data_IF_930160007615
#
_entry.id   IF_930160007615
#
_cell.length_a   1.000
_cell.length_b   1.000
_cell.length_c   1.000
_cell.angle_alpha   90.00
_cell.angle_beta   90.00
_cell.angle_gamma   90.00
#
_symmetry.space_group_name_H-M   'P 1'
#
loop_
_entity.id
_entity.type
_entity.pdbx_description
1 polymer ?
#
# COMPACT_ATOMS: atom_id res chain seq x y z
N UNK A 1 60.68 1.42 -53.94
CA UNK A 1 59.40 1.49 -54.00
C UNK A 1 58.92 2.39 -53.39
N UNK A 2 57.88 3.82 -53.84
CA UNK A 2 58.94 4.25 -55.37
C UNK A 2 58.48 5.40 -55.06
N UNK A 3 59.03 6.89 -55.37
CA UNK A 3 58.76 8.27 -55.75
C UNK A 3 58.45 8.86 -56.94
N UNK A 4 58.41 9.51 -57.18
CA UNK A 4 58.16 11.18 -56.87
C UNK A 4 57.70 11.86 -57.63
N UNK A 5 57.34 13.85 -57.64
CA UNK A 5 57.53 14.62 -58.58
C UNK A 5 56.23 15.51 -57.84
N UNK A 6 55.90 16.28 -58.18
CA UNK A 6 56.72 17.70 -58.80
C UNK A 6 56.87 19.08 -58.25
N UNK A 7 57.94 19.21 -58.27
CA UNK A 7 58.19 20.95 -57.82
C UNK A 7 57.56 22.24 -58.76
N UNK A 8 57.58 23.19 -58.37
CA UNK A 8 57.72 24.81 -58.71
C UNK A 8 56.06 25.15 -59.55
N UNK A 9 56.24 26.34 -59.30
CA UNK A 9 56.88 28.08 -58.90
C UNK A 9 56.22 29.13 -59.49
N UNK A 10 56.15 30.38 -58.94
CA UNK A 10 56.11 31.37 -59.50
C UNK A 10 54.51 31.85 -59.88
N UNK A 11 54.23 33.12 -60.25
CA UNK A 11 54.61 34.59 -59.98
C UNK A 11 53.30 34.98 -60.26
N UNK A 12 52.69 36.36 -59.52
CA UNK A 12 52.38 37.47 -60.40
C UNK A 12 51.01 38.25 -59.62
N UNK A 13 50.68 39.41 -58.99
CA UNK A 13 51.55 40.54 -59.22
C UNK A 13 50.41 41.42 -58.19
N UNK A 14 50.93 41.96 -57.15
CA UNK A 14 51.88 43.47 -57.24
C UNK A 14 50.26 44.48 -57.45
N UNK A 15 49.95 45.72 -56.34
CA UNK A 15 49.54 46.71 -56.82
C UNK A 15 48.19 47.15 -56.07
N UNK A 16 48.03 47.98 -54.59
CA UNK A 16 47.17 48.71 -54.17
C UNK A 16 47.05 49.48 -55.31
N UNK A 17 45.95 50.46 -55.65
CA UNK A 17 45.98 51.96 -54.21
C UNK A 17 44.39 52.37 -54.18
N UNK A 18 44.26 52.85 -52.46
CA UNK A 18 44.14 53.93 -52.17
C UNK A 18 42.73 54.47 -52.86
N UNK A 19 41.81 54.12 -51.24
CA UNK A 19 40.79 55.17 -52.03
C UNK A 19 40.30 55.70 -50.58
N UNK A 20 40.22 57.24 -50.62
CA UNK A 20 40.11 58.50 -50.31
C UNK A 20 38.16 58.09 -49.39
N UNK A 21 37.92 58.67 -47.85
CA UNK A 21 36.77 59.00 -47.68
C UNK A 21 36.47 59.14 -45.96
N UNK A 22 36.36 60.07 -45.12
CA UNK A 22 35.53 60.14 -44.14
C UNK A 22 34.53 59.41 -43.31
N UNK A 23 35.43 59.96 -42.23
CA UNK A 23 34.40 59.87 -41.04
C UNK A 23 33.23 60.18 -41.25
N UNK A 24 32.66 58.76 -40.77
CA UNK A 24 30.53 58.46 -40.26
C UNK A 24 30.37 58.29 -39.15
N UNK A 25 29.98 58.72 -38.05
CA UNK A 25 29.30 58.30 -36.78
C UNK A 25 28.39 57.22 -36.89
N UNK A 26 28.33 56.14 -36.79
CA UNK A 26 27.10 54.85 -36.41
C UNK A 26 27.46 54.40 -35.13
N UNK A 27 27.11 55.21 -33.96
CA UNK A 27 26.42 54.67 -32.74
C UNK A 27 25.10 54.72 -32.72
N UNK A 28 24.76 53.52 -33.50
CA UNK A 28 23.27 52.99 -33.49
C UNK A 28 22.92 51.63 -33.44
N UNK A 29 24.08 50.60 -33.81
CA UNK A 29 24.01 49.04 -34.39
C UNK A 29 24.56 48.15 -33.46
N UNK A 30 25.39 48.95 -32.71
CA UNK A 30 26.05 47.69 -31.65
C UNK A 30 25.10 47.57 -30.42
N UNK A 31 24.52 48.45 -30.22
CA UNK A 31 23.66 48.21 -28.42
C UNK A 31 22.79 47.06 -28.67
N UNK A 32 22.41 46.63 -29.78
CA UNK A 32 21.40 45.30 -29.60
C UNK A 32 22.07 44.10 -29.34
N UNK A 33 23.44 43.93 -30.29
CA UNK A 33 24.51 42.65 -29.71
C UNK A 33 24.90 42.94 -28.64
N UNK A 34 25.19 43.90 -28.05
CA UNK A 34 26.04 43.71 -26.62
C UNK A 34 24.81 43.36 -25.31
N UNK A 35 23.37 43.86 -25.57
CA UNK A 35 22.60 43.50 -24.63
C UNK A 35 22.27 41.98 -24.67
N UNK A 36 22.32 41.60 -25.71
CA UNK A 36 22.39 39.97 -26.70
C UNK A 36 23.33 39.00 -25.72
N UNK A 37 24.46 39.63 -25.92
CA UNK A 37 25.46 38.68 -25.72
C UNK A 37 25.39 38.78 -24.41
N UNK A 38 25.02 39.62 -23.08
CA UNK A 38 25.75 40.06 -21.55
C UNK A 38 24.10 38.85 -20.90
N UNK A 39 22.98 39.13 -21.70
CA UNK A 39 22.00 37.73 -21.37
C UNK A 39 22.76 36.52 -21.76
N UNK A 40 23.02 36.40 -22.44
CA UNK A 40 23.87 34.81 -22.97
C UNK A 40 24.46 34.51 -22.09
N UNK A 41 25.50 35.57 -21.51
CA UNK A 41 26.68 35.30 -20.11
C UNK A 41 25.66 35.43 -19.01
N UNK A 42 24.98 35.98 -18.46
CA UNK A 42 23.65 36.05 -17.75
C UNK A 42 23.44 34.43 -17.42
N UNK A 43 22.38 33.76 -18.19
CA UNK A 43 22.29 32.94 -18.78
C UNK A 43 22.77 31.55 -18.54
N UNK A 44 24.25 31.70 -19.12
CA UNK A 44 25.47 30.94 -18.67
C UNK A 44 25.63 31.25 -16.69
N UNK A 45 25.87 31.75 -16.79
CA UNK A 45 26.03 32.11 -15.19
C UNK A 45 25.39 31.31 -14.62
N UNK A 46 23.74 31.89 -14.56
CA UNK A 46 22.67 30.89 -14.13
C UNK A 46 22.92 29.61 -14.04
N UNK A 47 23.07 28.74 -15.40
CA UNK A 47 23.17 27.65 -15.58
C UNK A 47 24.13 26.89 -14.96
N UNK A 48 25.80 27.49 -14.69
CA UNK A 48 26.49 27.12 -13.98
C UNK A 48 26.69 27.02 -12.81
N UNK A 49 25.25 27.94 -11.95
CA UNK A 49 25.27 28.20 -10.38
C UNK A 49 23.91 27.09 -10.24
N UNK A 50 23.00 26.66 -11.18
CA UNK A 50 22.19 25.65 -11.13
C UNK A 50 22.89 24.80 -10.66
N UNK A 51 23.89 24.09 -11.71
CA UNK A 51 24.85 22.90 -12.25
C UNK A 51 25.65 22.40 -10.68
N UNK A 52 26.16 23.66 -9.75
CA UNK A 52 26.95 23.75 -8.34
C UNK A 52 25.78 23.82 -7.35
N UNK A 53 24.74 23.55 -7.86
CA UNK A 53 23.72 23.51 -6.29
C UNK A 53 24.14 22.27 -5.91
N UNK A 54 24.13 20.74 -6.58
CA UNK A 54 24.22 19.00 -6.04
C UNK A 54 25.91 18.89 -5.46
N UNK A 55 26.54 20.29 -5.55
CA UNK A 55 27.69 19.98 -4.81
C UNK A 55 28.02 21.10 -3.51
N UNK A 56 26.61 21.77 -3.31
CA UNK A 56 26.34 22.89 -2.07
C UNK A 56 25.91 22.05 -0.85
N UNK A 57 27.24 22.14 0.40
CA UNK A 57 26.50 21.79 1.72
C UNK A 57 24.91 21.84 2.04
N UNK A 58 24.43 21.19 2.75
CA UNK A 58 23.33 21.44 3.96
C UNK A 58 23.17 23.08 4.39
N UNK A 59 24.00 23.43 4.97
CA UNK A 59 24.73 24.35 5.81
C UNK A 59 24.34 26.03 4.77
N UNK A 60 25.05 25.47 3.73
CA UNK A 60 25.04 26.02 2.63
C UNK A 60 23.50 26.78 1.61
N UNK A 61 23.06 25.72 1.59
CA UNK A 61 21.86 25.27 1.14
C UNK A 61 20.78 26.10 2.10
N UNK A 62 21.13 26.30 3.39
CA UNK A 62 19.95 26.44 4.22
C UNK A 62 20.16 28.57 4.50
N UNK A 63 21.48 28.51 4.80
CA UNK A 63 21.77 29.88 4.49
C UNK A 63 21.23 30.61 3.47
N UNK A 64 21.16 30.78 1.99
CA UNK A 64 20.63 30.77 1.20
C UNK A 64 19.56 30.49 1.06
N UNK A 65 18.73 29.59 1.33
CA UNK A 65 17.76 29.68 1.70
C UNK A 65 16.74 30.91 2.58
N UNK A 66 17.44 30.78 3.85
CA UNK A 66 17.11 32.29 5.15
C UNK A 66 17.52 33.55 4.00
N UNK A 67 18.48 33.98 3.60
CA UNK A 67 19.15 35.55 2.64
C UNK A 67 17.59 35.67 1.90
N UNK A 68 17.19 34.27 1.15
CA UNK A 68 15.68 34.51 0.21
C UNK A 68 14.38 34.62 0.79
N UNK A 69 14.03 33.83 2.35
CA UNK A 69 13.54 34.51 3.11
C UNK A 69 12.96 35.59 3.57
N UNK A 70 14.26 35.85 3.80
CA UNK A 70 14.70 37.65 4.56
C UNK A 70 14.59 38.74 3.44
N UNK A 71 14.26 38.45 2.06
CA UNK A 71 14.87 39.16 0.71
C UNK A 71 13.32 40.09 0.76
N UNK A 72 13.33 41.60 0.44
CA UNK A 72 12.26 42.05 0.52
C UNK A 72 11.40 42.32 -0.82
N UNK A 73 11.73 41.57 -2.24
CA UNK A 73 11.08 41.49 -3.13
C UNK A 73 10.45 40.21 -3.27
N UNK A 74 10.57 39.65 -2.23
CA UNK A 74 10.23 37.83 -2.11
C UNK A 74 8.40 37.86 -1.87
N UNK A 75 7.87 38.56 -1.42
CA UNK A 75 6.33 38.75 -1.30
C UNK A 75 5.97 38.93 -2.67
N UNK A 76 6.47 40.00 -3.59
CA UNK A 76 5.56 39.73 -4.49
C UNK A 76 5.98 39.37 -5.75
N UNK A 77 7.38 38.48 -5.76
CA UNK A 77 7.70 37.64 -6.56
C UNK A 77 6.64 36.58 -6.54
N UNK A 78 6.35 36.13 -5.00
CA UNK A 78 5.85 34.82 -4.71
C UNK A 78 4.21 34.94 -4.97
N UNK A 79 3.85 36.06 -5.22
CA UNK A 79 2.64 36.72 -5.21
C UNK A 79 2.34 36.19 -6.97
N UNK A 80 3.26 36.50 -7.74
CA UNK A 80 3.09 36.69 -9.47
C UNK A 80 3.22 35.04 -9.38
N UNK A 81 4.33 33.81 -8.76
CA UNK A 81 4.26 32.91 -9.02
C UNK A 81 2.83 32.31 -8.98
N UNK A 82 2.41 32.15 -7.68
CA UNK A 82 1.29 31.70 -6.58
C UNK A 82 0.45 32.15 -8.70
N UNK A 83 -0.27 33.13 -8.89
CA UNK A 83 -0.69 33.54 -10.27
C UNK A 83 -0.80 32.43 -11.40
N UNK A 84 0.83 32.64 -11.80
CA UNK A 84 1.47 31.82 -12.88
C UNK A 84 0.81 30.43 -12.76
N UNK A 85 0.98 29.65 -11.61
CA UNK A 85 0.59 28.27 -11.14
C UNK A 85 -0.80 28.08 -11.17
N UNK A 86 -1.83 28.80 -10.88
CA UNK A 86 -2.83 29.16 -10.84
C UNK A 86 -3.37 29.21 -12.47
N UNK A 87 -2.62 30.22 -13.44
CA UNK A 87 -3.21 30.57 -14.61
C UNK A 87 -2.82 29.11 -15.39
N UNK A 88 -1.60 28.46 -15.36
CA UNK A 88 -0.82 27.46 -16.25
C UNK A 88 -1.53 26.24 -15.79
N UNK A 89 -2.46 25.91 -14.75
CA UNK A 89 -3.77 25.00 -14.77
C UNK A 89 -2.63 23.26 -15.27
N UNK A 90 -1.18 22.69 -14.71
CA UNK A 90 -0.71 21.71 -15.24
C UNK A 90 -1.51 20.77 -13.99
N UNK A 91 -2.13 19.94 -14.64
CA UNK A 91 -2.81 18.78 -14.96
C UNK A 91 -3.04 18.70 -12.85
N UNK A 92 -4.79 19.59 -12.71
CA UNK A 92 -5.41 18.40 -11.62
C UNK A 92 -6.64 17.54 -12.62
N UNK A 93 -5.93 16.68 -13.72
CA UNK A 93 -6.60 15.37 -14.02
C UNK A 93 -7.24 14.31 -13.12
N UNK A 94 -7.97 14.39 -13.11
CA UNK A 94 -8.79 13.00 -12.38
C UNK A 94 -8.36 12.46 -11.58
N UNK A 95 -9.10 12.59 -9.92
CA UNK A 95 -9.06 11.95 -8.81
C UNK A 95 -10.37 12.41 -8.42
N UNK A 96 -11.29 12.80 -9.07
CA UNK A 96 -12.77 12.72 -8.15
C UNK A 96 -13.69 11.72 -9.32
N UNK A 97 -12.59 10.36 -8.81
CA UNK A 97 -13.89 9.16 -8.45
C UNK A 97 -13.16 8.82 -6.95
N UNK A 98 -14.32 9.15 -6.27
CA UNK A 98 -14.31 8.82 -5.09
C UNK A 98 -15.18 7.12 -5.00
N UNK A 99 -13.80 6.43 -5.38
CA UNK A 99 -13.74 4.92 -5.63
C UNK A 99 -14.68 4.43 -4.61
N UNK A 100 -15.62 3.54 -4.73
CA UNK A 100 -16.11 3.07 -3.70
C UNK A 100 -15.57 2.20 -2.70
N UNK A 101 -15.78 1.99 -1.29
CA UNK A 101 -14.88 1.25 -0.24
C UNK A 101 -15.10 -0.10 -1.08
N UNK A 102 -13.68 -0.56 -0.78
CA UNK A 102 -12.76 -1.24 -1.56
C UNK A 102 -14.23 -2.89 -1.07
N UNK A 103 -14.72 -3.59 -2.16
CA UNK A 103 -15.70 -5.01 -1.53
C UNK A 103 -14.87 -5.65 -0.66
N UNK A 104 -13.58 -6.03 -1.14
CA UNK A 104 -12.74 -7.30 -0.44
C UNK A 104 -12.98 -7.02 0.92
N UNK A 105 -12.48 -5.44 1.16
CA UNK A 105 -11.90 -4.51 2.42
C UNK A 105 -13.54 -4.77 3.38
N UNK A 106 -14.39 -4.26 2.46
CA UNK A 106 -15.85 -4.44 3.48
C UNK A 106 -16.25 -6.19 3.24
N UNK A 107 -15.74 -7.36 2.51
CA UNK A 107 -16.21 -8.44 3.20
C UNK A 107 -15.04 -8.78 4.40
N UNK A 108 -13.93 -8.31 4.23
CA UNK A 108 -13.03 -9.02 5.54
C UNK A 108 -13.21 -8.47 6.89
N UNK A 109 -13.79 -6.79 6.89
CA UNK A 109 -14.09 -6.44 8.03
C UNK A 109 -15.61 -7.01 8.36
N UNK A 110 -16.91 -7.31 7.74
CA UNK A 110 -17.47 -8.09 7.91
C UNK A 110 -17.55 -9.67 8.76
N UNK A 111 -16.49 -10.07 8.11
CA UNK A 111 -16.02 -11.21 8.52
C UNK A 111 -15.56 -11.32 10.47
N UNK A 112 -14.05 -9.95 10.40
CA UNK A 112 -13.97 -10.10 11.66
C UNK A 112 -14.90 -9.07 12.67
N UNK A 113 -15.70 -8.59 12.38
CA UNK A 113 -16.62 -8.55 13.29
C UNK A 113 -17.78 -9.69 13.13
N UNK A 114 -18.28 -10.60 12.59
CA UNK A 114 -18.95 -11.94 12.87
C UNK A 114 -18.12 -12.59 13.65
N UNK A 115 -16.76 -12.66 13.79
CA UNK A 115 -15.67 -13.53 15.09
C UNK A 115 -15.93 -12.57 16.30
N UNK A 116 -16.32 -11.23 16.02
CA UNK A 116 -16.04 -10.96 17.54
C UNK A 116 -14.74 -10.18 17.39
N UNK A 117 -13.82 -10.31 16.47
CA UNK A 117 -12.22 -9.88 16.08
C UNK A 117 -12.43 -8.22 16.12
N UNK A 118 -13.10 -7.74 15.64
CA UNK A 118 -13.35 -6.60 15.16
C UNK A 118 -15.21 -5.93 15.31
N UNK A 119 -15.03 -4.44 15.87
CA UNK A 119 -16.14 -4.04 16.24
C UNK A 119 -16.14 -2.61 17.31
N UNK A 120 -17.17 -1.72 17.31
CA UNK A 120 -16.51 -0.47 18.54
C UNK A 120 -16.49 -0.44 19.81
N UNK A 121 -16.76 -1.86 20.50
CA UNK A 121 -15.87 -2.49 21.28
C UNK A 121 -14.34 -1.82 21.02
N UNK A 122 -13.95 -0.80 21.22
CA UNK A 122 -12.45 -0.21 21.41
C UNK A 122 -11.94 -0.79 23.20
N UNK A 123 -11.61 -2.19 23.11
CA UNK A 123 -11.74 -2.34 24.40
C UNK A 123 -12.51 -3.35 24.98
N UNK A 124 -12.02 -4.98 24.77
CA UNK A 124 -12.26 -6.13 25.45
C UNK A 124 -13.43 -7.31 25.34
N UNK A 125 -13.09 -7.68 24.45
CA UNK A 125 -13.75 -8.92 23.91
C UNK A 125 -14.94 -9.64 24.86
N UNK A 126 -15.13 -9.21 26.45
CA UNK A 126 -16.04 -9.60 27.18
C UNK A 126 -17.53 -10.09 26.66
N UNK A 127 -17.99 -8.90 25.86
CA UNK A 127 -19.82 -9.19 25.16
C UNK A 127 -19.61 -10.62 24.33
N UNK A 128 -18.90 -10.57 23.57
CA UNK A 128 -18.43 -11.52 22.72
C UNK A 128 -18.12 -13.01 23.17
N UNK A 129 -17.02 -12.85 24.64
CA UNK A 129 -17.01 -13.87 25.10
C UNK A 129 -18.02 -14.81 25.62
N UNK A 130 -18.65 -13.93 26.32
CA UNK A 130 -20.48 -14.23 27.29
C UNK A 130 -21.20 -14.65 26.04
N UNK A 131 -21.25 -14.34 25.15
CA UNK A 131 -22.14 -15.32 24.07
C UNK A 131 -21.69 -16.03 23.34
N UNK A 132 -20.39 -16.74 22.78
CA UNK A 132 -19.91 -17.89 23.10
C UNK A 132 -19.73 -18.90 24.13
N UNK A 133 -20.26 -18.38 25.86
CA UNK A 133 -20.44 -18.68 26.58
C UNK A 133 -21.47 -19.38 27.00
N UNK A 134 -22.54 -18.67 26.70
CA UNK A 134 -23.87 -19.19 26.54
C UNK A 134 -24.46 -20.30 25.20
N UNK A 135 -23.54 -20.25 24.15
CA UNK A 135 -24.04 -21.27 23.16
C UNK A 135 -22.97 -22.62 23.52
N UNK A 136 -22.35 -22.56 24.09
CA UNK A 136 -21.27 -23.69 24.69
C UNK A 136 -21.88 -24.65 25.99
N UNK A 137 -23.19 -23.75 26.86
CA UNK A 137 -23.89 -24.15 27.71
C UNK A 137 -25.04 -25.18 27.58
N UNK A 138 -24.90 -24.99 26.32
CA UNK A 138 -26.49 -25.64 25.63
C UNK A 138 -26.79 -26.90 24.73
N UNK A 139 -25.57 -27.78 25.69
CA UNK A 139 -25.47 -29.36 25.44
C UNK A 139 -24.36 -30.04 26.32
N UNK A 140 -24.95 -31.43 26.58
CA UNK A 140 -24.79 -32.25 27.04
C UNK A 140 -23.53 -32.55 28.42
N UNK A 141 -24.61 -33.25 29.62
CA UNK A 141 -24.13 -33.63 30.67
C UNK A 141 -23.14 -35.18 30.83
N UNK A 142 -22.62 -35.25 30.11
CA UNK A 142 -21.23 -36.54 29.86
C UNK A 142 -20.22 -36.12 30.03
N UNK A 143 -19.81 -37.56 31.21
CA UNK A 143 -18.82 -37.78 31.50
C UNK A 143 -17.36 -36.92 30.47
N UNK A 144 -17.38 -37.20 29.37
CA UNK A 144 -16.70 -36.48 28.42
C UNK A 144 -16.43 -34.90 28.30
N UNK A 145 -17.31 -34.26 29.24
CA UNK A 145 -17.44 -32.76 29.17
C UNK A 145 -16.06 -32.10 29.63
N UNK A 146 -15.28 -32.82 30.43
CA UNK A 146 -14.39 -32.28 31.16
C UNK A 146 -13.31 -32.01 29.79
N UNK A 147 -12.85 -32.85 29.07
CA UNK A 147 -11.81 -33.24 27.50
C UNK A 147 -12.47 -31.98 27.12
N UNK A 148 -13.81 -31.87 26.57
CA UNK A 148 -14.48 -30.98 25.79
C UNK A 148 -14.57 -29.30 26.56
N UNK A 149 -14.33 -29.24 27.55
CA UNK A 149 -14.04 -28.33 28.23
C UNK A 149 -12.40 -27.42 28.42
N UNK A 150 -11.59 -28.49 28.42
CA UNK A 150 -10.22 -27.99 28.11
C UNK A 150 -9.95 -27.62 26.82
N UNK A 151 -10.33 -27.95 25.92
CA UNK A 151 -10.47 -27.72 24.51
C UNK A 151 -11.45 -26.73 23.85
N UNK A 152 -12.54 -26.19 24.73
CA UNK A 152 -12.96 -24.87 24.57
C UNK A 152 -12.22 -23.40 25.09
N UNK A 153 -11.84 -24.33 26.42
CA UNK A 153 -11.19 -23.08 27.13
C UNK A 153 -9.29 -22.72 25.88
N UNK A 154 -9.29 -23.80 24.67
CA UNK A 154 -7.65 -23.54 24.41
C UNK A 154 -8.41 -22.65 23.21
N UNK A 155 -9.52 -23.29 22.55
CA UNK A 155 -10.16 -22.62 21.40
C UNK A 155 -10.33 -21.33 21.57
N UNK A 156 -11.02 -20.52 23.01
CA UNK A 156 -11.22 -19.21 23.63
C UNK A 156 -9.84 -18.56 23.92
N UNK A 157 -8.93 -18.65 24.29
CA UNK A 157 -7.38 -18.46 24.74
C UNK A 157 -6.30 -17.99 22.95
N UNK A 158 -6.35 -19.18 22.51
CA UNK A 158 -6.61 -18.76 21.23
C UNK A 158 -6.81 -17.56 19.76
N UNK A 159 -8.51 -17.34 20.50
CA UNK A 159 -8.66 -16.65 19.86
C UNK A 159 -8.68 -15.26 20.47
N UNK A 160 -8.68 -15.36 21.54
CA UNK A 160 -8.31 -13.89 22.56
C UNK A 160 -7.06 -13.48 22.36
N UNK A 161 -5.80 -14.47 21.79
CA UNK A 161 -4.83 -14.22 21.73
C UNK A 161 -4.58 -13.52 19.91
N UNK A 162 -5.87 -14.23 19.03
CA UNK A 162 -5.74 -13.32 17.65
C UNK A 162 -6.11 -12.05 17.35
N UNK A 163 -6.83 -11.69 18.59
CA UNK A 163 -8.03 -10.05 18.99
C UNK A 163 -6.71 -9.53 19.16
N UNK A 164 -5.59 -10.06 20.26
CA UNK A 164 -4.88 -9.08 20.91
C UNK A 164 -3.83 -8.55 19.70
N UNK A 165 -3.03 -9.61 18.87
CA UNK A 165 -2.47 -9.18 17.92
C UNK A 165 -3.35 -8.14 17.05
N UNK A 166 -4.39 -8.71 16.43
CA UNK A 166 -4.75 -7.65 15.47
C UNK A 166 -5.33 -6.56 15.91
N UNK A 167 -5.66 -5.86 17.38
CA UNK A 167 -5.88 -4.56 18.39
C UNK A 167 -4.29 -4.09 17.86
N UNK A 168 -3.17 -4.42 18.31
CA UNK A 168 -1.88 -4.45 18.25
C UNK A 168 -1.27 -3.88 17.24
N UNK A 169 -1.37 -4.94 16.06
CA UNK A 169 -1.11 -4.07 14.95
C UNK A 169 -1.79 -3.15 14.60
N UNK A 170 -3.60 -3.13 14.33
CA UNK A 170 -4.08 -1.82 14.11
C UNK A 170 -3.89 -0.92 14.82
N UNK A 171 -3.07 -0.08 15.90
CA UNK A 171 -2.67 0.34 16.44
C UNK A 171 -1.67 0.84 16.01
N UNK A 172 -0.50 0.02 16.06
CA UNK A 172 1.00 0.55 14.91
C UNK A 172 0.88 1.05 13.84
N UNK A 173 -0.16 0.70 12.93
CA UNK A 173 -0.91 0.82 11.46
C UNK A 173 -1.47 2.21 11.78
N UNK A 174 -2.62 2.56 12.60
CA UNK A 174 -2.77 3.79 12.71
C UNK A 174 -1.65 5.09 13.30
N UNK A 175 -1.28 4.58 14.08
CA UNK A 175 -0.02 5.54 14.57
C UNK A 175 0.75 6.25 13.53
N UNK A 176 1.68 4.79 12.48
CA UNK A 176 2.52 5.15 11.63
C UNK A 176 1.70 5.99 10.01
N UNK A 177 0.31 5.57 9.90
CA UNK A 177 -0.38 6.49 9.58
C UNK A 177 -0.33 8.18 9.38
N UNK A 178 -0.88 8.10 10.74
CA UNK A 178 -0.39 9.72 11.48
C UNK A 178 0.48 9.93 11.39
N UNK A 179 1.65 9.24 11.81
CA UNK A 179 2.77 10.01 11.63
C UNK A 179 3.38 10.26 10.72
N UNK A 180 3.17 9.30 9.17
CA UNK A 180 3.43 9.80 7.90
C UNK A 180 2.85 10.89 7.07
N UNK A 181 1.53 11.07 7.46
CA UNK A 181 0.63 11.73 6.98
C UNK A 181 0.44 13.21 7.41
N UNK A 182 1.29 13.40 8.90
CA UNK A 182 1.49 14.53 9.56
C UNK A 182 2.47 14.92 8.90
N UNK A 183 4.05 13.86 8.97
CA UNK A 183 4.96 14.66 8.43
C UNK A 183 4.97 15.12 7.03
N UNK A 184 4.15 14.69 5.98
CA UNK A 184 4.14 14.69 4.40
C UNK A 184 3.35 16.40 4.60
N UNK A 185 2.36 16.47 5.68
CA UNK A 185 1.69 17.75 5.54
C UNK A 185 2.39 19.17 5.80
N UNK A 186 3.44 18.81 7.30
CA UNK A 186 4.16 19.55 7.91
C UNK A 186 5.28 20.30 6.61
N UNK A 187 6.05 19.05 5.90
CA UNK A 187 6.82 19.07 4.96
C UNK A 187 5.95 19.92 3.70
N UNK A 188 5.12 19.82 3.29
CA UNK A 188 4.13 20.72 2.09
C UNK A 188 3.83 22.00 2.83
N UNK A 189 3.64 21.56 3.73
CA UNK A 189 3.32 23.48 4.55
C UNK A 189 4.31 24.21 4.84
N UNK A 190 5.89 23.57 4.81
CA UNK A 190 7.14 24.58 4.79
C UNK A 190 7.45 25.05 3.32
N UNK A 191 7.30 23.66 2.71
CA UNK A 191 7.81 23.73 1.03
C UNK A 191 6.94 25.21 0.40
N UNK A 192 5.34 24.80 0.63
CA UNK A 192 4.55 26.21 0.58
C UNK A 192 5.28 27.63 0.49
N UNK A 193 5.96 27.42 1.82
CA UNK A 193 6.71 28.88 1.69
C UNK A 193 7.70 29.48 0.97
N UNK A 194 8.38 28.93 -0.20
CA UNK A 194 9.52 28.90 -0.77
C UNK A 194 8.97 28.68 -2.16
N UNK A 195 7.98 27.91 -2.36
CA UNK A 195 7.18 27.70 -3.95
C UNK A 195 5.96 27.80 -4.06
N UNK A 196 4.83 28.18 -4.88
CA UNK A 196 3.21 28.09 -5.06
C UNK A 196 3.20 26.32 -4.43
N UNK A 197 2.20 26.86 -3.80
CA UNK A 197 1.45 24.78 -3.28
C UNK A 197 -0.06 25.14 -3.01
N UNK A 198 -0.96 24.82 -3.92
CA UNK A 198 -2.01 25.06 -3.52
C UNK A 198 -2.96 24.08 -2.59
N UNK A 199 -3.49 24.35 -1.92
CA UNK A 199 -4.11 23.25 -0.46
C UNK A 199 -4.84 22.12 -1.39
N UNK A 200 -5.28 22.21 -2.70
CA UNK A 200 -5.69 21.11 -3.38
C UNK A 200 -4.38 19.86 -3.81
N UNK A 201 -3.41 20.57 -3.51
CA UNK A 201 -2.54 19.40 -4.34
C UNK A 201 -2.15 18.55 -2.62
N UNK A 202 -2.19 19.71 -1.57
CA UNK A 202 -1.78 18.94 -0.15
C UNK A 202 -3.06 17.72 0.02
N UNK A 203 -4.24 18.33 -0.11
CA UNK A 203 -5.30 17.25 0.05
C UNK A 203 -4.92 16.10 -0.83
N UNK A 204 -4.68 16.17 -2.01
CA UNK A 204 -4.39 14.99 -3.35
C UNK A 204 -3.16 14.22 -2.40
N UNK A 205 -1.77 14.75 -2.18
CA UNK A 205 -1.08 13.87 -1.51
C UNK A 205 -1.35 12.97 -0.12
N UNK A 206 -2.32 13.43 0.87
CA UNK A 206 -2.86 12.92 1.66
C UNK A 206 -3.73 11.73 1.15
N UNK A 207 -4.79 11.95 0.07
CA UNK A 207 -5.53 10.89 -0.19
C UNK A 207 -4.72 9.63 -1.28
N UNK A 208 -3.38 10.02 -1.75
CA UNK A 208 -2.68 9.01 -2.18
C UNK A 208 -2.25 8.29 -0.99
N UNK A 209 -1.56 8.57 -0.05
CA UNK A 209 -1.26 8.12 1.54
C UNK A 209 -2.11 7.50 2.02
N UNK A 210 -3.14 7.62 1.98
CA UNK A 210 -4.29 7.15 2.28
C UNK A 210 -4.63 5.62 1.79
N UNK A 211 -4.86 5.67 0.47
CA UNK A 211 -4.72 4.60 -0.58
C UNK A 211 -3.80 3.45 -0.81
N UNK A 212 -2.48 4.04 0.04
CA UNK A 212 -1.20 3.09 0.17
C UNK A 212 -1.38 2.80 1.35
N UNK A 213 -2.07 3.12 2.15
CA UNK A 213 -1.95 2.72 3.65
C UNK A 213 -3.06 1.41 3.46
N UNK A 214 -4.11 1.97 2.65
CA UNK A 214 -5.70 1.25 2.45
C UNK A 214 -4.97 -0.57 2.30
N UNK A 215 -3.90 -0.70 1.56
CA UNK A 215 -3.52 -1.85 1.11
C UNK A 215 -2.66 -2.49 1.84
N UNK A 216 -1.77 -1.70 3.43
CA UNK A 216 -1.51 -2.16 4.46
C UNK A 216 -2.48 -3.08 5.04
N UNK A 217 -3.74 -2.35 5.26
CA UNK A 217 -4.89 -2.45 6.31
C UNK A 217 -5.67 -3.71 5.86
N UNK A 218 -6.13 -3.67 4.31
CA UNK A 218 -6.28 -4.84 3.99
C UNK A 218 -5.70 -6.32 4.05
N UNK A 219 -4.16 -6.43 4.10
CA UNK A 219 -3.63 -7.25 4.52
C UNK A 219 -3.40 -7.73 5.88
N UNK A 220 -3.45 -6.62 6.69
CA UNK A 220 -3.75 -7.03 7.98
C UNK A 220 -5.18 -7.51 8.45
N UNK A 221 -6.30 -7.22 7.85
CA UNK A 221 -7.42 -7.76 7.81
C UNK A 221 -7.68 -9.00 7.50
N UNK A 222 -6.85 -9.01 5.89
CA UNK A 222 -6.72 -10.79 5.57
C UNK A 222 -5.98 -11.71 6.44
N UNK A 223 -4.86 -11.49 6.93
CA UNK A 223 -4.16 -12.29 7.57
C UNK A 223 -5.27 -12.55 9.06
N UNK A 224 -5.55 -11.75 9.46
CA UNK A 224 -6.82 -12.06 10.94
C UNK A 224 -7.49 -12.57 10.71
N UNK A 225 -8.42 -12.78 9.41
CA UNK A 225 -9.30 -13.89 9.48
C UNK A 225 -9.18 -15.03 8.88
N UNK A 226 -7.78 -15.21 8.29
CA UNK A 226 -7.43 -16.23 7.83
C UNK A 226 -6.77 -17.54 8.92
N UNK A 227 -6.25 -16.51 10.24
CA UNK A 227 -5.73 -17.05 11.28
C UNK A 227 -7.41 -17.26 12.11
N UNK A 228 -8.04 -16.76 11.78
CA UNK A 228 -9.53 -17.18 12.59
C UNK A 228 -10.05 -18.59 12.00
N UNK A 229 -10.08 -18.47 10.39
CA UNK A 229 -10.23 -19.75 9.47
C UNK A 229 -9.74 -20.76 10.09
N UNK A 230 -8.42 -20.92 10.16
CA UNK A 230 -7.20 -22.02 10.65
C UNK A 230 -7.95 -22.62 11.86
N UNK A 231 -7.83 -21.56 13.06
CA UNK A 231 -8.45 -21.92 14.01
C UNK A 231 -9.70 -22.93 14.49
N UNK A 232 -10.62 -22.65 13.25
CA UNK A 232 -11.78 -22.95 13.01
C UNK A 232 -12.02 -24.23 12.39
N UNK A 233 -11.01 -24.56 11.36
CA UNK A 233 -10.85 -25.91 10.53
C UNK A 233 -10.46 -26.89 11.89
N UNK A 234 -9.22 -26.45 12.30
CA UNK A 234 -8.15 -27.09 13.40
C UNK A 234 -9.59 -27.52 14.73
N UNK A 235 -10.27 -27.04 15.59
CA UNK A 235 -11.32 -27.08 16.61
C UNK A 235 -12.21 -27.92 15.30
N UNK A 236 -12.92 -27.91 14.75
CA UNK A 236 -13.31 -28.41 13.91
C UNK A 236 -13.49 -30.35 13.77
N UNK A 237 -12.27 -30.30 12.63
CA UNK A 237 -11.96 -31.56 12.71
C UNK A 237 -11.16 -32.14 13.96
N UNK A 238 -10.74 -31.55 14.98
CA UNK A 238 -10.67 -32.09 16.38
C UNK A 238 -11.76 -33.25 16.98
N UNK A 239 -12.88 -32.28 16.50
CA UNK A 239 -14.42 -32.49 16.84
C UNK A 239 -14.62 -33.75 15.54
N UNK A 240 -14.63 -34.02 14.54
CA UNK A 240 -14.65 -35.15 13.77
C UNK A 240 -13.69 -36.14 14.10
N UNK A 241 -13.80 -37.23 15.56
CA UNK A 241 -13.21 -37.45 15.77
C UNK A 241 -14.02 -38.97 14.77
N UNK A 242 -13.10 -40.03 14.26
CA UNK A 242 -13.76 -41.23 13.61
C UNK A 242 -14.65 -41.99 15.10
N UNK A 243 -15.71 -41.82 14.76
CA UNK A 243 -16.89 -42.97 15.93
C UNK A 243 -15.74 -44.43 15.24
N UNK A 244 -15.61 -44.83 16.93
CA UNK A 244 -15.16 -46.32 16.77
C UNK A 244 -16.54 -46.96 16.37
N UNK A 245 -17.15 -48.18 15.76
CA UNK A 245 -18.50 -48.90 15.93
C UNK A 245 -18.27 -49.37 17.06
N UNK A 246 -19.17 -50.01 17.81
CA UNK A 246 -19.62 -50.64 19.19
C UNK A 246 -19.39 -52.35 18.70
N UNK A 247 -18.70 -52.68 19.44
CA UNK A 247 -18.76 -53.65 19.50
C UNK A 247 -19.54 -54.92 18.65
N UNK A 248 -20.67 -55.05 19.17
CA UNK A 248 -22.14 -55.18 18.67
C UNK A 248 -22.35 -54.98 17.14
N UNK A 249 -22.21 -53.42 17.06
CA UNK A 249 -22.30 -53.07 15.52
C UNK A 249 -21.13 -53.56 14.59
N UNK A 250 -19.75 -53.92 15.18
CA UNK A 250 -18.89 -54.69 14.37
C UNK A 250 -19.44 -56.27 14.02
N UNK A 251 -20.14 -56.43 14.89
CA UNK A 251 -20.13 -58.33 15.18
C UNK A 251 -21.22 -58.18 13.97
N UNK A 252 -22.46 -57.53 13.91
CA UNK A 252 -23.39 -57.68 12.92
C UNK A 252 -22.98 -57.36 11.70
N UNK A 253 -22.04 -55.93 11.26
CA UNK A 253 -21.31 -55.87 9.72
C UNK A 253 -20.33 -56.76 9.60
N UNK A 254 -19.71 -57.89 10.52
CA UNK A 254 -19.04 -58.70 10.01
C UNK A 254 -19.86 -60.18 9.50
N UNK A 255 -20.37 -60.56 10.29
CA UNK A 255 -21.48 -61.41 10.15
C UNK A 255 -22.63 -61.12 9.16
N UNK A 256 -22.84 -60.27 8.67
CA UNK A 256 -23.46 -59.24 6.80
C UNK A 256 -22.12 -60.20 6.07
N UNK A 257 -21.29 -59.50 5.83
CA UNK A 257 -19.56 -60.14 5.14
C UNK A 257 -19.29 -61.26 5.45
N UNK A 258 -19.32 -62.06 6.22
CA UNK A 258 -18.99 -63.12 5.66
C UNK A 258 -20.67 -64.65 5.40
N UNK A 259 -21.94 -64.29 5.95
CA UNK A 259 -23.06 -64.39 5.30
C UNK A 259 -22.98 -64.33 3.51
N UNK A 260 -22.23 -63.17 3.35
CA UNK A 260 -22.96 -62.81 1.72
C UNK A 260 -21.47 -62.60 1.11
N UNK A 261 -20.53 -64.19 1.44
CA UNK A 261 -18.98 -63.49 0.77
C UNK A 261 -18.73 -64.05 -0.72
N UNK A 262 -20.42 -64.44 -1.60
CA UNK A 262 -20.33 -64.12 -3.29
C UNK A 262 -20.91 -63.34 -3.72
N UNK A 263 -21.59 -62.21 -2.73
CA UNK A 263 -21.91 -60.75 -3.33
C UNK A 263 -21.50 -59.45 -2.06
N UNK A 264 -20.43 -59.30 -2.18
CA UNK A 264 -20.00 -58.69 -0.56
C UNK A 264 -20.59 -56.91 -0.61
N UNK A 265 -21.14 -57.10 -1.54
CA UNK A 265 -21.72 -55.80 -1.50
C UNK A 265 -23.41 -55.32 -1.42
N UNK A 266 -23.78 -55.08 -0.29
CA UNK A 266 -25.01 -54.98 0.11
C UNK A 266 -25.89 -53.79 -0.48
N UNK A 267 -27.21 -54.50 -0.95
CA UNK A 267 -28.06 -53.09 -1.54
C UNK A 267 -28.56 -51.80 -0.73
N UNK A 268 -28.84 -51.14 -1.10
CA UNK A 268 -29.72 -49.69 -0.70
C UNK A 268 -30.21 -49.66 0.58
N UNK A 269 -31.22 -51.15 0.47
CA UNK A 269 -31.96 -51.25 1.11
C UNK A 269 -31.36 -52.28 2.41
N UNK A 270 -30.52 -52.87 2.50
CA UNK A 270 -29.72 -53.93 3.06
C UNK A 270 -29.32 -53.10 3.85
N UNK A 271 -28.38 -52.03 3.42
CA UNK A 271 -27.50 -50.91 4.47
C UNK A 271 -28.36 -50.22 5.05
N UNK A 272 -29.49 -50.13 4.70
CA UNK A 272 -30.55 -49.12 5.92
C UNK A 272 -30.98 -49.80 6.80
N UNK A 273 -30.88 -51.45 6.52
CA UNK A 273 -31.38 -52.02 7.84
C UNK A 273 -30.12 -52.52 8.38
N UNK A 274 -28.98 -52.56 7.74
CA UNK A 274 -27.86 -53.45 8.94
C UNK A 274 -27.30 -51.98 9.82
N UNK A 275 -27.83 -50.66 9.02
CA UNK A 275 -27.38 -49.37 9.66
C UNK A 275 -28.59 -49.37 11.20
N UNK A 276 -29.80 -49.40 10.86
CA UNK A 276 -30.41 -49.57 11.68
C UNK A 276 -30.52 -50.43 13.08
N UNK A 277 -29.68 -52.11 12.74
CA UNK A 277 -29.23 -53.06 13.18
C UNK A 277 -28.46 -52.73 14.18
N UNK A 278 -27.67 -52.17 13.60
CA UNK A 278 -26.27 -51.96 14.08
C UNK A 278 -25.83 -50.76 14.94
N UNK A 279 -27.49 -50.07 15.09
CA UNK A 279 -27.43 -48.19 15.49
C UNK A 279 -26.18 -47.44 14.82
N UNK A 280 -26.09 -47.55 13.89
CA UNK A 280 -25.45 -46.61 13.24
C UNK A 280 -25.87 -45.61 12.31
N UNK A 281 -25.49 -44.28 12.31
CA UNK A 281 -26.42 -42.82 11.28
C UNK A 281 -25.71 -43.06 10.22
N UNK A 282 -26.19 -43.50 9.10
CA UNK A 282 -26.45 -43.01 7.98
C UNK A 282 -26.15 -42.07 7.48
N UNK A 283 -24.94 -41.18 7.12
CA UNK A 283 -25.05 -39.81 6.96
C UNK A 283 -24.98 -40.02 5.35
N UNK A 284 -26.15 -39.79 4.54
CA UNK A 284 -25.97 -39.27 3.18
C UNK A 284 -25.71 -37.85 2.59
N UNK A 285 -24.73 -38.24 1.63
CA UNK A 285 -24.12 -36.79 1.50
C UNK A 285 -24.35 -36.78 -0.02
#
# INVERSE_FOLDING_TARGET
MEDPNRMMAHTGGMMAPQGYGLSGQDDGQNAGNENEVRKQKDIGEILQQIMSISEQSLDEAQARKHTLNCHRMKPALFSVLCEIKEKTVLSIRNTQEEEPPDPQLMRLDNMLIAEGVAGPEKGGGGAAAASAAAASQGGSLSIDGADNAIEHSDYRAKLAQIRQIYHQELEKYEQACNEFTTHVMNLLREQSRTRPITPKEIERMVQIIHKKFSSIQMQLKQSTCEAVMILRSRFLDARRKRRNFSKQASEILNEYFYSHLSNPYPSEEAKEELARVSSIQLVWQ
#
